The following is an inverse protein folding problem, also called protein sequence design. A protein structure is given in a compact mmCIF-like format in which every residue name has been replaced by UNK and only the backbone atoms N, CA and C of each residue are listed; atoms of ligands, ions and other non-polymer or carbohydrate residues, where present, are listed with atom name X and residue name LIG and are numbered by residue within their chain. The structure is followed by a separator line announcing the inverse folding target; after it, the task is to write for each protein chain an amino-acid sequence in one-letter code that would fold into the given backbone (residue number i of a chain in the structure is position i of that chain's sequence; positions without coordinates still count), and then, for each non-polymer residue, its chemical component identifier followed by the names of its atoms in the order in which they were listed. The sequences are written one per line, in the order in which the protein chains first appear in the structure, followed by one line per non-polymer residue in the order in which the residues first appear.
data_IF_018417125314
#
_entry.id   IF_018417125314
#
_cell.length_a   1.000
_cell.length_b   1.000
_cell.length_c   1.000
_cell.angle_alpha   90.00
_cell.angle_beta   90.00
_cell.angle_gamma   90.00
#
_symmetry.space_group_name_H-M   'P 1'
#
loop_
_entity.id
_entity.type
_entity.pdbx_description
1 polymer ?
#
# COMPACT_ATOMS: atom_id res chain seq x y z
N UNK A 1 -12.20 9.90 38.17
CA UNK A 1 -12.42 8.03 38.24
C UNK A 1 -11.89 7.53 37.08
N UNK A 2 -11.57 6.98 37.08
CA UNK A 2 -11.27 5.01 37.15
C UNK A 2 -11.16 4.38 35.30
N UNK A 3 -10.22 3.52 34.89
CA UNK A 3 -9.67 2.60 35.71
C UNK A 3 -8.94 1.61 34.60
N UNK A 4 -8.16 1.01 34.92
CA UNK A 4 -7.71 0.08 34.02
C UNK A 4 -7.18 -0.12 32.23
N UNK A 5 -5.79 0.02 32.44
CA UNK A 5 -4.59 -1.49 32.18
C UNK A 5 -5.37 -2.38 31.04
N UNK A 6 -4.93 -3.68 30.42
CA UNK A 6 -3.11 -4.39 30.62
C UNK A 6 -3.18 -4.95 30.05
N UNK A 7 -2.42 -5.50 29.65
CA UNK A 7 -1.84 -7.28 29.11
C UNK A 7 -1.10 -6.44 27.36
N UNK A 8 0.26 -6.86 26.90
CA UNK A 8 1.81 -7.82 27.45
C UNK A 8 1.87 -8.99 26.62
N UNK A 9 3.12 -8.52 25.73
CA UNK A 9 4.19 -9.58 25.64
C UNK A 9 5.17 -9.51 25.38
N UNK A 10 6.05 -9.62 26.60
CA UNK A 10 7.74 -9.44 26.46
C UNK A 10 7.82 -10.74 25.71
N UNK A 11 10.07 -10.44 25.45
CA UNK A 11 10.59 -10.84 26.70
C UNK A 11 11.69 -10.18 26.80
N UNK A 12 12.19 -10.35 28.44
CA UNK A 12 13.22 -11.19 29.10
C UNK A 12 14.48 -10.04 28.79
N UNK A 13 15.00 -9.33 29.55
CA UNK A 13 15.92 -9.16 30.53
C UNK A 13 17.38 -9.17 30.06
N UNK A 14 18.48 -8.72 30.38
CA UNK A 14 18.52 -8.53 32.47
C UNK A 14 19.42 -7.23 32.53
N UNK A 15 18.96 -6.99 33.28
CA UNK A 15 19.77 -5.62 34.43
C UNK A 15 21.35 -6.04 34.05
N UNK A 16 22.46 -4.36 34.15
CA UNK A 16 23.17 -3.91 34.78
C UNK A 16 23.56 -2.46 34.88
N UNK A 17 22.74 -1.93 35.19
CA UNK A 17 23.67 -0.85 36.51
C UNK A 17 24.93 -0.42 35.88
N UNK A 18 24.40 1.12 35.93
CA UNK A 18 25.47 1.99 36.57
C UNK A 18 25.78 3.22 36.22
N UNK A 19 24.86 3.90 36.62
CA UNK A 19 24.85 5.33 36.89
C UNK A 19 26.16 6.05 36.95
N UNK A 20 26.92 6.50 35.92
CA UNK A 20 28.24 7.67 36.50
C UNK A 20 28.29 8.49 35.58
N UNK A 21 27.81 9.50 36.04
CA UNK A 21 29.15 10.71 35.77
C UNK A 21 29.39 10.56 34.04
N UNK A 22 28.73 11.76 33.78
CA UNK A 22 29.22 12.92 32.37
C UNK A 22 30.64 13.35 32.90
N UNK A 23 31.53 12.74 32.49
CA UNK A 23 32.66 13.05 32.42
C UNK A 23 33.08 13.25 30.45
N UNK A 24 33.00 14.97 30.24
CA UNK A 24 33.64 15.00 29.19
C UNK A 24 35.20 14.64 29.28
N UNK A 25 35.34 13.80 28.28
CA UNK A 25 36.59 13.32 27.67
C UNK A 25 36.78 14.58 26.59
N UNK A 26 38.05 15.05 27.41
CA UNK A 26 38.60 16.40 27.17
C UNK A 26 38.98 15.83 25.65
N UNK A 27 39.25 16.39 24.59
CA UNK A 27 39.54 16.87 23.16
C UNK A 27 40.94 16.23 23.44
N UNK A 28 40.34 14.87 23.13
CA UNK A 28 42.19 14.02 22.46
C UNK A 28 42.46 14.16 21.08
N UNK A 29 43.41 14.51 20.94
CA UNK A 29 43.25 14.45 18.70
C UNK A 29 43.43 13.47 18.71
N UNK A 30 42.32 12.60 17.95
CA UNK A 30 42.32 11.72 17.31
C UNK A 30 43.28 12.10 15.82
N UNK A 31 44.68 11.65 15.74
CA UNK A 31 45.75 11.96 15.17
C UNK A 31 45.63 10.43 14.19
N UNK A 32 43.83 10.59 13.96
CA UNK A 32 44.03 9.65 12.54
C UNK A 32 45.31 9.66 11.28
N UNK A 33 45.39 8.44 11.68
CA UNK A 33 46.84 8.51 10.76
C UNK A 33 46.46 8.50 9.49
N UNK A 34 46.58 9.40 8.35
CA UNK A 34 46.27 9.02 7.01
C UNK A 34 46.08 7.98 6.59
N UNK A 35 46.52 6.68 6.67
CA UNK A 35 46.09 5.31 6.50
C UNK A 35 44.32 5.34 6.61
N UNK A 36 44.44 5.85 7.85
CA UNK A 36 43.07 5.18 8.27
C UNK A 36 41.73 6.36 8.26
N UNK A 37 41.93 7.29 7.73
CA UNK A 37 41.31 8.83 6.96
C UNK A 37 41.39 7.95 5.51
N UNK A 38 42.02 7.64 4.93
CA UNK A 38 42.27 6.91 3.79
C UNK A 38 41.14 5.92 3.07
N UNK A 39 41.05 5.00 4.28
CA UNK A 39 40.55 4.03 4.41
C UNK A 39 38.81 4.36 4.87
N UNK A 40 38.64 5.12 5.33
CA UNK A 40 37.35 5.39 5.50
C UNK A 40 36.65 5.93 4.60
N UNK A 41 37.48 7.14 3.44
CA UNK A 41 36.80 7.92 2.33
C UNK A 41 37.23 7.16 1.25
N UNK A 42 37.65 5.54 1.05
CA UNK A 42 37.44 4.65 0.23
C UNK A 42 36.24 3.94 0.33
N UNK A 43 36.06 3.65 2.23
CA UNK A 43 34.24 2.83 2.16
C UNK A 43 33.50 4.21 2.11
N UNK A 44 33.71 5.13 2.10
CA UNK A 44 32.48 6.28 1.81
C UNK A 44 32.09 6.31 0.85
N UNK A 45 33.12 6.29 -0.28
CA UNK A 45 33.13 6.58 -1.77
C UNK A 45 32.14 5.05 -2.37
N UNK A 46 32.86 4.07 -1.62
CA UNK A 46 32.17 2.74 -2.16
C UNK A 46 30.81 2.59 -2.24
N UNK A 47 30.14 3.36 -0.37
CA UNK A 47 28.83 3.32 0.20
C UNK A 47 27.88 3.85 -1.27
N UNK A 48 28.10 5.27 -1.05
CA UNK A 48 27.95 6.41 -2.09
C UNK A 48 27.33 5.87 -3.50
N UNK A 49 28.25 4.80 -4.00
CA UNK A 49 28.46 3.70 -5.78
C UNK A 49 27.26 3.27 -5.48
N UNK A 50 26.85 2.66 -3.91
CA UNK A 50 26.37 1.42 -3.92
C UNK A 50 24.56 2.32 -4.09
N UNK A 51 24.69 3.36 -2.92
CA UNK A 51 23.29 4.11 -2.86
C UNK A 51 22.51 4.27 -4.46
N UNK A 52 23.84 4.98 -5.37
CA UNK A 52 23.43 5.30 -6.76
C UNK A 52 22.84 4.26 -7.39
N UNK A 53 23.64 2.96 -7.28
CA UNK A 53 23.81 1.72 -7.95
C UNK A 53 22.18 1.04 -7.14
N UNK A 54 21.89 1.51 -6.88
CA UNK A 54 20.45 1.18 -5.25
C UNK A 54 19.33 2.01 -6.53
N UNK A 55 19.38 3.08 -6.39
CA UNK A 55 18.53 4.11 -7.16
C UNK A 55 18.21 4.20 -8.47
N UNK A 56 19.05 3.45 -9.26
CA UNK A 56 18.77 3.59 -10.90
C UNK A 56 18.04 2.12 -11.20
N UNK A 57 16.99 2.75 -11.89
CA UNK A 57 15.83 2.14 -12.65
C UNK A 57 16.01 1.08 -13.13
N UNK A 58 17.23 0.68 -13.77
CA UNK A 58 17.71 -0.10 -14.75
C UNK A 58 18.26 -1.18 -13.72
N UNK A 59 18.03 -2.38 -14.52
CA UNK A 59 18.57 -3.86 -13.64
C UNK A 59 19.43 -4.35 -13.99
N UNK A 60 20.47 -4.06 -15.59
CA UNK A 60 21.44 -4.12 -16.09
C UNK A 60 22.43 -2.69 -16.50
N UNK A 61 22.94 -2.78 -16.31
CA UNK A 61 24.28 -2.11 -16.68
C UNK A 61 25.41 -2.46 -17.85
N UNK A 62 25.89 -1.74 -18.69
CA UNK A 62 27.44 -2.31 -19.54
C UNK A 62 28.65 -2.22 -18.34
N UNK A 63 29.97 -2.88 -18.46
CA UNK A 63 30.77 -2.88 -17.44
C UNK A 63 32.01 -1.51 -17.94
N UNK A 64 31.70 -0.53 -19.09
CA UNK A 64 31.86 0.50 -19.47
C UNK A 64 30.93 1.54 -18.52
N UNK A 65 29.78 1.57 -18.81
CA UNK A 65 28.84 2.62 -18.18
C UNK A 65 29.09 2.34 -16.57
N UNK A 66 29.57 1.12 -15.95
CA UNK A 66 29.81 1.37 -14.47
C UNK A 66 30.90 1.17 -14.42
N UNK A 67 31.82 1.48 -14.89
CA UNK A 67 33.31 2.18 -15.16
C UNK A 67 33.00 4.06 -15.35
N UNK A 68 32.13 4.39 -15.75
CA UNK A 68 31.94 5.71 -16.14
C UNK A 68 31.35 6.27 -14.81
N UNK A 69 30.52 5.57 -14.33
CA UNK A 69 29.79 5.64 -12.53
C UNK A 69 30.82 5.62 -11.51
N UNK A 70 31.56 4.58 -11.69
CA UNK A 70 32.97 5.10 -10.89
C UNK A 70 33.72 5.88 -11.11
N UNK A 71 33.97 6.47 -12.19
CA UNK A 71 34.63 7.54 -12.61
C UNK A 71 34.41 9.18 -11.62
N UNK A 72 33.05 8.79 -11.69
CA UNK A 72 32.13 10.33 -11.03
C UNK A 72 32.22 10.33 -9.83
N UNK A 73 32.41 9.40 -9.14
CA UNK A 73 33.29 8.68 -7.66
C UNK A 73 34.71 9.28 -7.07
N UNK A 74 35.56 9.29 -8.29
CA UNK A 74 36.85 9.60 -8.01
C UNK A 74 37.57 8.26 -7.88
N UNK A 75 37.30 6.73 -8.50
CA UNK A 75 37.32 5.99 -7.92
C UNK A 75 38.66 5.36 -9.33
N UNK A 76 39.93 4.83 -8.84
CA UNK A 76 41.01 5.15 -9.86
C UNK A 76 40.49 3.81 -10.69
N UNK A 77 41.02 3.78 -12.02
CA UNK A 77 40.66 2.54 -12.76
C UNK A 77 40.91 0.93 -12.49
N UNK A 78 42.12 1.20 -12.05
CA UNK A 78 43.06 -0.03 -10.77
C UNK A 78 42.18 -1.03 -9.85
N UNK A 79 41.53 -0.34 -9.04
CA UNK A 79 40.38 -0.41 -7.73
C UNK A 79 39.15 -1.04 -8.81
N UNK A 80 38.70 -0.34 -9.54
CA UNK A 80 37.24 -0.43 -10.46
C UNK A 80 36.67 -2.46 -10.69
N UNK A 81 38.13 -3.02 -10.91
CA UNK A 81 37.91 -4.41 -11.16
C UNK A 81 37.86 -4.81 -9.37
N UNK A 82 38.84 -4.47 -8.86
CA UNK A 82 38.66 -5.05 -6.99
C UNK A 82 37.33 -4.55 -6.42
N UNK A 83 37.19 -3.74 -6.57
CA UNK A 83 35.46 -3.13 -6.48
C UNK A 83 34.42 -4.16 -6.97
N UNK A 84 34.60 -4.03 -7.89
CA UNK A 84 33.04 -4.70 -9.05
C UNK A 84 33.53 -6.67 -7.89
N UNK A 85 34.53 -7.02 -8.27
CA UNK A 85 34.50 -8.79 -7.55
C UNK A 85 33.85 -8.46 -6.05
N UNK A 86 34.22 -7.48 -5.57
CA UNK A 86 33.93 -7.48 -4.16
C UNK A 86 32.43 -7.28 -3.88
N UNK A 87 32.15 -6.58 -4.77
CA UNK A 87 30.49 -6.49 -4.69
C UNK A 87 29.91 -7.60 -5.38
N UNK A 88 30.05 -8.34 -6.22
CA UNK A 88 29.83 -9.73 -6.68
C UNK A 88 29.88 -10.65 -5.50
N UNK A 89 31.18 -10.22 -4.63
CA UNK A 89 31.07 -11.23 -3.27
C UNK A 89 30.30 -11.48 -2.13
N UNK A 90 29.77 -9.85 -2.03
CA UNK A 90 28.86 -9.52 -1.25
C UNK A 90 27.31 -9.47 -1.70
N UNK A 91 27.57 -10.10 -3.14
CA UNK A 91 25.86 -10.72 -3.54
C UNK A 91 24.51 -9.04 -3.93
N UNK A 92 25.63 -8.20 -3.58
CA UNK A 92 24.93 -6.63 -4.33
C UNK A 92 24.79 -6.86 -5.66
N UNK A 93 25.93 -7.35 -6.30
CA UNK A 93 25.77 -6.99 -8.06
C UNK A 93 26.02 -8.26 -8.40
N UNK A 94 25.41 -9.21 -9.57
CA UNK A 94 26.14 -9.94 -10.58
C UNK A 94 27.00 -9.69 -11.23
N UNK A 95 28.26 -10.05 -11.25
CA UNK A 95 29.18 -9.54 -12.82
C UNK A 95 29.88 -11.34 -13.09
N UNK A 96 30.06 -11.34 -13.96
CA UNK A 96 30.07 -12.84 -13.99
C UNK A 96 31.45 -12.90 -15.22
N UNK A 97 32.69 -12.08 -15.16
CA UNK A 97 34.00 -12.57 -15.96
C UNK A 97 34.08 -13.53 -16.84
N UNK A 98 33.91 -14.54 -15.87
CA UNK A 98 34.18 -15.98 -17.16
C UNK A 98 33.42 -16.79 -17.29
N UNK A 99 31.95 -15.88 -17.68
CA UNK A 99 30.93 -16.65 -17.95
C UNK A 99 31.31 -16.72 -19.73
N UNK A 100 30.66 -18.15 -20.47
CA UNK A 100 31.03 -18.60 -21.77
C UNK A 100 30.13 -17.64 -22.63
N UNK A 101 29.63 -16.79 -21.97
CA UNK A 101 28.38 -15.65 -23.43
C UNK A 101 29.04 -14.61 -22.99
N UNK A 102 29.49 -14.00 -24.11
CA UNK A 102 29.71 -12.66 -24.69
C UNK A 102 29.40 -11.57 -23.91
N UNK A 103 27.86 -11.65 -24.27
CA UNK A 103 27.07 -10.78 -23.59
C UNK A 103 27.04 -10.54 -21.87
N UNK A 104 27.23 -11.79 -21.26
CA UNK A 104 27.11 -11.57 -20.10
C UNK A 104 28.60 -10.92 -19.61
N UNK A 105 30.11 -11.23 -20.27
CA UNK A 105 31.07 -10.61 -19.79
C UNK A 105 30.89 -9.08 -19.49
N UNK A 106 30.23 -8.73 -20.43
CA UNK A 106 30.18 -7.45 -20.25
C UNK A 106 28.89 -6.43 -19.93
N UNK A 107 28.18 -7.14 -19.21
CA UNK A 107 27.27 -6.69 -18.37
C UNK A 107 27.19 -6.97 -16.97
N UNK A 108 26.82 -6.32 -15.90
CA UNK A 108 27.12 -6.35 -14.80
C UNK A 108 25.09 -6.42 -14.27
N UNK A 109 24.61 -6.62 -13.42
CA UNK A 109 23.28 -7.01 -12.92
C UNK A 109 23.40 -6.17 -11.45
N UNK A 110 22.85 -5.17 -11.63
CA UNK A 110 22.96 -4.16 -10.14
C UNK A 110 21.38 -4.75 -9.75
N UNK A 111 20.90 -5.68 -9.58
CA UNK A 111 19.74 -5.88 -8.86
C UNK A 111 19.82 -7.76 -8.98
N UNK A 112 20.13 -8.37 -8.20
CA UNK A 112 20.85 -9.41 -8.21
C UNK A 112 19.09 -10.67 -7.67
N UNK A 113 18.14 -10.38 -7.03
CA UNK A 113 17.26 -10.61 -6.83
C UNK A 113 16.06 -10.60 -7.94
N UNK A 114 15.93 -9.97 -8.69
CA UNK A 114 14.78 -10.16 -9.96
C UNK A 114 15.44 -11.88 -10.71
N UNK A 115 16.83 -11.70 -10.30
CA UNK A 115 17.56 -12.89 -11.61
C UNK A 115 17.34 -14.44 -10.89
N UNK A 116 17.66 -14.42 -9.75
CA UNK A 116 17.58 -14.97 -8.43
C UNK A 116 15.45 -15.93 -8.38
N UNK A 117 14.93 -14.77 -8.36
CA UNK A 117 13.43 -14.64 -8.51
C UNK A 117 13.47 -15.23 -9.64
N UNK A 118 13.74 -14.90 -11.06
CA UNK A 118 13.47 -16.09 -11.97
C UNK A 118 14.35 -17.17 -12.07
N UNK A 119 15.61 -17.25 -11.95
CA UNK A 119 15.79 -18.47 -11.53
C UNK A 119 15.46 -19.60 -10.45
N UNK A 120 14.74 -19.26 -9.34
CA UNK A 120 13.82 -19.91 -8.77
C UNK A 120 12.39 -20.67 -9.34
N UNK A 121 11.80 -19.57 -10.11
CA UNK A 121 11.00 -19.95 -11.35
C UNK A 121 10.87 -20.64 -12.30
N UNK A 122 11.88 -20.80 -12.86
CA UNK A 122 12.51 -21.24 -13.89
C UNK A 122 13.14 -23.02 -13.95
N UNK A 123 14.04 -23.16 -12.49
CA UNK A 123 14.19 -24.17 -11.59
C UNK A 123 13.18 -25.02 -10.40
N UNK A 124 12.13 -24.42 -10.97
CA UNK A 124 11.12 -24.50 -9.99
C UNK A 124 10.83 -26.34 -9.75
N UNK A 125 11.50 -26.66 -8.21
CA UNK A 125 11.92 -27.56 -7.57
C UNK A 125 10.84 -28.23 -7.13
N UNK A 126 9.70 -27.05 -6.73
CA UNK A 126 8.33 -27.01 -5.61
C UNK A 126 7.34 -27.07 -6.78
N UNK A 127 7.06 -26.91 -8.04
CA UNK A 127 6.03 -26.72 -8.88
C UNK A 127 6.27 -28.45 -9.64
N UNK A 128 7.17 -29.14 -9.71
CA UNK A 128 7.33 -31.06 -10.10
C UNK A 128 7.84 -30.38 -11.79
N UNK A 129 8.18 -29.75 -12.42
CA UNK A 129 8.53 -29.02 -13.09
C UNK A 129 7.39 -28.80 -14.35
N UNK A 130 5.98 -28.52 -14.17
CA UNK A 130 4.95 -27.69 -14.71
C UNK A 130 5.43 -26.63 -14.99
N UNK A 131 6.18 -26.60 -16.61
CA UNK A 131 6.21 -25.36 -17.34
C UNK A 131 5.57 -24.02 -16.66
N UNK A 132 6.20 -22.81 -17.01
CA UNK A 132 5.74 -21.58 -15.83
C UNK A 132 4.45 -21.42 -16.62
N UNK A 133 4.23 -21.52 -17.95
CA UNK A 133 3.15 -20.75 -18.80
C UNK A 133 1.50 -21.82 -18.42
N UNK A 134 1.90 -23.22 -18.19
CA UNK A 134 0.85 -23.62 -17.41
C UNK A 134 0.75 -24.12 -16.24
N UNK A 135 1.62 -23.12 -15.08
CA UNK A 135 1.08 -23.07 -13.98
C UNK A 135 0.33 -21.58 -14.09
N UNK A 136 0.76 -20.60 -15.09
CA UNK A 136 0.03 -19.70 -15.02
C UNK A 136 -1.64 -19.96 -15.50
N UNK A 137 -1.82 -20.46 -16.38
CA UNK A 137 -3.30 -21.42 -16.72
C UNK A 137 -3.86 -21.93 -15.60
N UNK A 138 -2.90 -23.05 -14.93
CA UNK A 138 -3.84 -23.48 -13.82
C UNK A 138 -4.27 -22.42 -12.75
N UNK A 139 -3.11 -21.15 -11.97
CA UNK A 139 -3.32 -20.14 -11.46
C UNK A 139 -4.69 -19.09 -12.00
N UNK A 140 -4.79 -19.09 -13.04
CA UNK A 140 -5.76 -18.45 -13.53
C UNK A 140 -7.19 -19.11 -13.18
N UNK A 141 -7.26 -20.38 -14.06
CA UNK A 141 -8.48 -21.39 -13.57
C UNK A 141 -8.68 -21.54 -11.68
N UNK A 142 -8.09 -21.44 -11.07
CA UNK A 142 -8.27 -21.13 -9.79
C UNK A 142 -9.15 -20.14 -9.20
N UNK A 143 -8.42 -18.85 -10.21
CA UNK A 143 -9.38 -17.69 -10.00
C UNK A 143 -10.37 -17.56 -10.51
N UNK A 144 -10.79 -18.33 -11.73
CA UNK A 144 -11.88 -17.88 -12.19
C UNK A 144 -12.75 -18.83 -11.56
N UNK A 145 -12.70 -20.05 -10.94
CA UNK A 145 -13.36 -20.64 -9.80
C UNK A 145 -13.62 -19.92 -8.65
N UNK A 146 -12.94 -19.44 -8.20
CA UNK A 146 -13.28 -18.26 -7.01
C UNK A 146 -13.79 -17.36 -7.62
N UNK A 147 -13.47 -16.31 -8.73
CA UNK A 147 -14.83 -15.77 -9.13
C UNK A 147 -16.35 -16.05 -9.23
N UNK A 148 -16.55 -17.17 -9.89
CA UNK A 148 -17.66 -18.18 -10.26
C UNK A 148 -18.40 -18.64 -8.82
N UNK A 149 -17.73 -19.11 -7.38
CA UNK A 149 -18.82 -18.77 -6.58
C UNK A 149 -18.64 -17.78 -5.43
N UNK A 150 -17.66 -16.67 -6.04
CA UNK A 150 -17.99 -15.67 -5.35
C UNK A 150 -19.10 -14.66 -5.89
N UNK A 151 -19.16 -14.57 -7.31
CA UNK A 151 -20.42 -13.90 -8.05
C UNK A 151 -21.70 -14.28 -7.49
N UNK A 152 -22.70 -15.58 -7.03
CA UNK A 152 -23.84 -15.23 -6.55
C UNK A 152 -24.08 -14.33 -5.43
N UNK A 153 -22.56 -14.54 -4.31
CA UNK A 153 -22.84 -13.71 -3.17
C UNK A 153 -22.71 -12.22 -3.31
N UNK A 154 -22.06 -12.05 -4.87
CA UNK A 154 -21.91 -10.20 -4.92
C UNK A 154 -23.06 -9.88 -5.06
N UNK A 155 -23.79 -10.58 -6.22
CA UNK A 155 -25.68 -10.46 -6.45
C UNK A 155 -26.22 -10.12 -5.35
N UNK A 156 -26.07 -11.12 -4.73
CA UNK A 156 -26.86 -10.94 -2.85
C UNK A 156 -26.56 -9.79 -2.11
N UNK A 157 -25.34 -9.43 -2.21
CA UNK A 157 -24.49 -8.19 -1.64
C UNK A 157 -25.08 -6.69 -2.36
N UNK A 158 -25.14 -6.79 -3.67
CA UNK A 158 -25.36 -5.82 -4.38
C UNK A 158 -26.80 -5.12 -3.97
N UNK A 159 -27.67 -5.92 -3.71
CA UNK A 159 -29.16 -6.19 -4.01
C UNK A 159 -29.43 -5.48 -2.49
N UNK A 160 -28.81 -6.24 -1.36
CA UNK A 160 -28.51 -5.30 -0.23
C UNK A 160 -28.24 -3.34 -0.33
N UNK A 161 -27.04 -3.79 -0.79
CA UNK A 161 -26.62 -2.58 -0.71
C UNK A 161 -27.37 -1.16 -1.52
N UNK A 162 -28.07 -1.69 -2.92
CA UNK A 162 -28.87 -0.80 -3.46
C UNK A 162 -30.19 -0.58 -2.21
N UNK A 163 -30.41 -1.35 -2.06
CA UNK A 163 -31.48 -1.43 -0.67
C UNK A 163 -31.83 -0.24 0.43
N UNK A 164 -30.35 -0.52 0.80
CA UNK A 164 -29.54 0.60 1.96
C UNK A 164 -29.19 1.70 1.69
N UNK A 165 -28.96 1.62 0.06
CA UNK A 165 -28.27 3.37 -0.61
C UNK A 165 -29.76 3.46 -0.88
N UNK A 166 -30.94 3.58 -1.50
CA UNK A 166 -31.87 3.89 -1.51
C UNK A 166 -32.55 4.67 -0.09
N UNK A 167 -32.49 3.97 0.69
CA UNK A 167 -33.15 4.03 1.95
C UNK A 167 -32.65 5.55 2.21
N UNK A 168 -31.29 5.41 2.30
CA UNK A 168 -30.18 6.36 2.74
C UNK A 168 -30.62 7.62 2.09
N UNK A 169 -30.56 7.53 0.87
CA UNK A 169 -31.41 8.85 0.24
C UNK A 169 -32.62 9.30 0.01
N UNK A 170 -33.32 8.28 0.13
CA UNK A 170 -34.93 9.10 0.71
C UNK A 170 -35.03 9.62 1.94
N UNK A 171 -34.06 9.29 3.29
CA UNK A 171 -33.91 9.67 4.32
C UNK A 171 -33.86 11.50 4.21
N UNK A 172 -32.50 11.58 3.12
CA UNK A 172 -32.45 12.90 3.14
C UNK A 172 -33.27 13.96 2.94
N UNK A 173 -34.07 13.50 1.32
CA UNK A 173 -35.35 13.39 0.36
C UNK A 173 -35.87 14.06 1.35
N UNK A 174 -36.41 13.58 2.24
CA UNK A 174 -37.54 13.34 3.00
C UNK A 174 -36.91 14.64 3.70
N UNK A 175 -35.71 15.23 4.43
CA UNK A 175 -35.36 16.31 4.64
C UNK A 175 -35.25 17.48 4.38
N UNK A 176 -35.11 17.26 2.99
CA UNK A 176 -34.89 18.87 2.21
C UNK A 176 -36.69 18.60 1.90
N UNK A 177 -37.40 17.72 1.53
CA UNK A 177 -39.04 17.67 1.36
C UNK A 177 -39.92 18.37 2.58
N UNK A 178 -39.25 18.07 4.09
CA UNK A 178 -39.52 19.02 5.33
C UNK A 178 -39.00 20.07 5.33
N UNK A 179 -37.88 20.69 4.35
CA UNK A 179 -38.03 22.29 4.47
C UNK A 179 -38.56 23.13 3.53
N UNK A 180 -38.94 22.39 2.60
CA UNK A 180 -40.49 22.67 1.38
C UNK A 180 -41.32 23.09 2.47
N UNK A 181 -41.93 21.97 2.65
CA UNK A 181 -43.39 21.95 3.46
C UNK A 181 -43.37 22.58 4.16
N UNK A 182 -42.08 23.08 5.58
CA UNK A 182 -42.25 24.08 6.63
C UNK A 182 -42.27 25.38 5.53
N UNK A 183 -41.51 25.76 4.72
CA UNK A 183 -41.78 26.66 3.89
C UNK A 183 -42.98 27.28 3.28
N UNK A 184 -43.71 26.19 2.67
CA UNK A 184 -45.07 26.50 2.52
C UNK A 184 -46.38 26.55 2.99
N UNK A 185 -46.01 25.96 4.30
CA UNK A 185 -46.97 26.16 5.52
C UNK A 185 -46.89 27.95 6.12
N UNK A 186 -45.77 28.02 6.53
CA UNK A 186 -45.39 29.45 6.51
C UNK A 186 -45.77 30.56 5.55
N UNK A 187 -45.02 30.70 4.39
CA UNK A 187 -46.47 30.97 3.03
C UNK A 187 -47.36 31.33 3.33
N UNK A 188 -48.42 30.05 2.90
CA UNK A 188 -49.34 30.10 2.86
C UNK A 188 -50.35 30.54 4.38
N UNK A 189 -49.86 30.11 5.24
CA UNK A 189 -50.67 31.49 6.88
C UNK A 189 -50.62 32.94 6.56
N UNK A 190 -48.57 32.95 6.14
CA UNK A 190 -48.56 34.78 5.87
C UNK A 190 -49.66 35.16 5.08
N UNK A 191 -50.04 34.57 3.97
CA UNK A 191 -50.71 34.71 3.15
C UNK A 191 -52.43 35.13 3.11
N UNK A 192 -52.89 34.44 3.99
CA UNK A 192 -54.33 34.30 3.55
C UNK A 192 -55.23 34.07 4.74
N UNK A 193 -54.39 33.68 6.21
CA UNK A 193 -55.29 33.39 7.71
C UNK A 193 -54.76 34.17 8.49
N UNK A 194 -53.31 34.74 9.04
CA UNK A 194 -52.79 35.58 9.78
C UNK A 194 -52.05 36.77 9.39
N UNK A 195 -52.30 37.98 9.88
CA UNK A 195 -51.15 39.05 9.97
C UNK A 195 -49.43 38.56 10.45
N UNK A 196 -48.88 39.15 9.15
CA UNK A 196 -47.48 38.79 10.05
C UNK A 196 -47.06 39.10 11.30
N UNK A 197 -48.04 39.61 12.35
CA UNK A 197 -47.66 39.90 13.86
C UNK A 197 -47.57 38.44 14.54
N UNK A 198 -48.87 37.59 14.36
CA UNK A 198 -49.03 36.58 15.07
C UNK A 198 -47.98 35.64 14.27
N UNK A 199 -47.52 35.52 13.39
CA UNK A 199 -46.79 34.41 12.51
C UNK A 199 -45.38 34.62 12.66
N UNK A 200 -44.90 36.00 13.29
CA UNK A 200 -43.22 36.65 13.59
C UNK A 200 -43.05 35.17 14.50
N UNK A 201 -43.67 35.39 16.08
CA UNK A 201 -43.19 34.36 16.90
C UNK A 201 -43.15 32.63 16.95
N UNK A 202 -44.04 32.15 16.11
CA UNK A 202 -44.23 30.77 15.73
C UNK A 202 -43.17 30.49 14.79
N UNK A 203 -42.47 31.22 13.35
CA UNK A 203 -41.40 31.35 12.47
C UNK A 203 -40.14 30.96 13.79
N UNK A 204 -40.12 31.89 14.64
CA UNK A 204 -39.18 31.91 15.94
C UNK A 204 -39.01 30.43 16.35
N UNK A 205 -40.09 29.59 17.05
CA UNK A 205 -39.75 28.75 17.69
C UNK A 205 -39.34 27.00 16.86
N UNK A 206 -40.18 27.73 15.52
CA UNK A 206 -40.03 26.32 15.06
C UNK A 206 -38.60 26.58 14.21
N UNK A 207 -37.88 27.42 14.11
CA UNK A 207 -36.79 27.39 13.41
C UNK A 207 -35.55 27.22 14.17
N UNK A 208 -35.90 27.81 15.72
CA UNK A 208 -35.17 27.03 17.11
C UNK A 208 -35.39 25.93 17.19
N UNK A 209 -36.52 25.35 17.32
CA UNK A 209 -36.85 23.84 17.49
C UNK A 209 -35.77 23.24 16.33
N UNK A 210 -36.05 23.33 15.26
CA UNK A 210 -34.83 23.01 14.08
C UNK A 210 -33.33 22.52 14.25
N UNK A 211 -33.13 24.23 14.90
CA UNK A 211 -31.59 24.04 15.40
C UNK A 211 -31.29 23.08 16.42
N UNK A 212 -32.45 23.39 17.53
CA UNK A 212 -31.85 22.61 18.78
C UNK A 212 -32.16 20.84 18.45
N UNK A 213 -33.04 20.50 17.65
CA UNK A 213 -33.18 19.30 17.07
C UNK A 213 -31.58 18.63 16.20
N UNK A 214 -31.09 19.56 14.96
CA UNK A 214 -29.63 19.32 14.82
C UNK A 214 -28.89 19.32 16.11
N UNK A 215 -28.92 20.01 17.07
CA UNK A 215 -27.91 20.30 17.92
C UNK A 215 -28.17 19.00 18.81
N UNK A 216 -29.36 18.72 19.12
CA UNK A 216 -29.02 17.48 20.02
C UNK A 216 -28.97 15.86 18.95
N UNK A 217 -29.21 16.02 17.90
CA UNK A 217 -28.08 14.99 17.25
C UNK A 217 -27.05 14.69 17.03
N UNK A 218 -26.46 16.27 16.84
CA UNK A 218 -24.98 16.14 17.13
C UNK A 218 -24.16 16.05 18.28
N UNK A 219 -25.01 16.24 19.58
CA UNK A 219 -24.79 15.92 21.18
C UNK A 219 -24.41 14.25 20.82
N UNK A 220 -25.70 14.00 20.72
CA UNK A 220 -25.95 12.38 20.58
C UNK A 220 -25.08 11.16 19.66
N UNK A 221 -24.32 11.81 18.27
CA UNK A 221 -24.27 11.19 17.39
C UNK A 221 -22.03 11.74 17.64
N UNK A 222 -21.87 13.05 18.53
CA UNK A 222 -20.58 12.94 18.82
C UNK A 222 -19.77 13.76 17.19
N UNK A 223 -20.47 13.91 15.67
CA UNK A 223 -19.66 13.91 14.72
C UNK A 223 -20.24 14.94 14.18
N UNK A 224 -19.82 15.46 13.50
CA UNK A 224 -20.01 16.52 12.13
C UNK A 224 -21.38 16.10 10.86
N UNK A 225 -22.12 17.22 10.72
CA UNK A 225 -23.00 17.01 9.90
C UNK A 225 -22.74 17.30 8.74
N UNK A 226 -22.48 16.36 8.22
CA UNK A 226 -21.76 16.33 6.90
C UNK A 226 -22.62 14.96 5.93
N UNK A 227 -23.47 16.03 4.82
CA UNK A 227 -24.11 14.93 4.14
C UNK A 227 -23.79 13.50 3.40
N UNK A 228 -22.13 13.49 3.53
CA UNK A 228 -21.61 12.06 3.27
C UNK A 228 -21.37 11.34 4.77
N UNK A 229 -21.29 12.23 5.61
CA UNK A 229 -21.14 11.55 6.70
C UNK A 229 -22.46 10.92 7.11
N UNK A 230 -23.53 11.46 7.03
CA UNK A 230 -25.10 11.18 6.98
C UNK A 230 -25.45 10.11 6.47
N UNK A 231 -25.28 10.04 4.70
CA UNK A 231 -25.21 9.41 3.85
C UNK A 231 -24.29 7.94 4.54
N UNK A 232 -23.14 7.91 4.52
CA UNK A 232 -22.66 6.39 4.61
C UNK A 232 -23.19 5.58 6.01
N UNK A 233 -23.56 6.57 7.39
CA UNK A 233 -23.98 5.99 8.74
C UNK A 233 -25.14 5.55 8.23
N UNK A 234 -26.39 6.14 7.58
CA UNK A 234 -27.30 5.42 7.23
C UNK A 234 -27.25 4.30 6.65
N UNK A 235 -26.50 4.25 5.42
CA UNK A 235 -25.96 3.21 4.93
C UNK A 235 -25.24 2.09 5.45
N UNK A 236 -24.53 2.08 6.25
CA UNK A 236 -24.17 1.35 7.28
C UNK A 236 -24.78 0.57 8.32
N UNK A 237 -25.70 1.34 8.74
CA UNK A 237 -26.31 0.74 9.85
C UNK A 237 -27.73 0.14 9.18
N UNK A 238 -28.40 0.22 7.97
CA UNK A 238 -29.23 -0.40 7.48
C UNK A 238 -28.62 -1.27 6.68
N UNK A 239 -27.65 -1.67 5.99
CA UNK A 239 -26.58 -2.73 5.70
C UNK A 239 -26.72 -3.42 6.76
N UNK A 240 -25.85 -3.16 8.14
CA UNK A 240 -25.56 -4.12 8.67
C UNK A 240 -26.92 -4.67 9.11
N UNK A 241 -28.18 -3.86 9.57
CA UNK A 241 -29.62 -4.69 9.74
C UNK A 241 -29.75 -5.62 8.52
N UNK A 242 -29.54 -5.22 7.36
CA UNK A 242 -29.81 -5.99 6.35
C UNK A 242 -29.06 -7.81 6.26
N UNK A 243 -27.82 -7.61 6.46
CA UNK A 243 -26.91 -8.56 6.76
C UNK A 243 -27.31 -9.42 7.55
N UNK A 244 -28.34 -8.97 9.09
CA UNK A 244 -28.26 -10.11 9.94
C UNK A 244 -29.64 -10.66 9.34
N UNK A 245 -30.36 -9.68 8.64
CA UNK A 245 -32.33 -10.26 8.65
C UNK A 245 -31.93 -11.26 7.05
N UNK A 246 -30.66 -11.55 5.96
CA UNK A 246 -30.75 -12.08 4.87
C UNK A 246 -29.98 -13.18 5.27
N UNK A 247 -29.43 -13.09 6.61
CA UNK A 247 -28.39 -14.41 6.89
C UNK A 247 -26.91 -14.12 6.06
N UNK A 248 -26.63 -13.21 5.80
CA UNK A 248 -25.95 -13.40 4.22
C UNK A 248 -24.27 -13.79 5.27
N UNK A 249 -23.42 -14.64 4.87
CA UNK A 249 -22.41 -14.92 5.40
C UNK A 249 -21.14 -14.10 5.18
N UNK A 250 -20.96 -12.53 5.51
CA UNK A 250 -20.32 -11.67 5.74
C UNK A 250 -18.69 -12.27 5.87
N UNK A 251 -18.30 -13.19 6.97
CA UNK A 251 -17.11 -13.67 6.94
C UNK A 251 -16.54 -14.57 5.80
N UNK A 252 -17.62 -15.29 5.08
CA UNK A 252 -17.30 -16.22 3.98
C UNK A 252 -17.07 -15.50 2.74
N UNK A 253 -17.73 -14.41 2.30
CA UNK A 253 -18.02 -13.06 1.54
C UNK A 253 -16.30 -12.54 1.51
N UNK A 254 -16.03 -12.30 2.19
CA UNK A 254 -14.73 -11.39 3.18
C UNK A 254 -13.49 -12.12 2.64
N UNK A 255 -13.48 -13.28 3.48
CA UNK A 255 -12.96 -14.63 3.16
C UNK A 255 -12.43 -15.07 1.86
N UNK A 256 -13.01 -14.84 0.92
CA UNK A 256 -13.45 -15.45 -0.65
C UNK A 256 -12.69 -13.99 -1.56
N UNK A 257 -13.03 -13.14 -0.78
CA UNK A 257 -12.68 -11.76 -1.55
C UNK A 257 -11.27 -11.73 -1.47
N UNK A 258 -10.96 -11.85 -0.01
CA UNK A 258 -9.22 -11.58 0.06
C UNK A 258 -8.41 -12.69 -0.48
N UNK A 259 -8.74 -13.79 -0.34
CA UNK A 259 -8.11 -15.02 -1.33
C UNK A 259 -8.00 -14.75 -2.67
N UNK A 260 -9.35 -14.11 -3.39
CA UNK A 260 -9.56 -13.95 -4.54
C UNK A 260 -8.13 -12.75 -5.23
N UNK A 261 -8.15 -11.20 -3.94
CA UNK A 261 -7.52 -10.36 -4.16
C UNK A 261 -5.81 -10.93 -3.86
N UNK A 262 -5.85 -11.69 -3.09
CA UNK A 262 -4.40 -12.37 -2.90
C UNK A 262 -3.63 -13.32 -4.41
N UNK A 263 -4.54 -14.25 -4.96
CA UNK A 263 -4.31 -14.45 -6.24
C UNK A 263 -3.88 -13.98 -7.55
N UNK A 264 -4.84 -12.93 -7.16
CA UNK A 264 -4.52 -11.77 -8.14
C UNK A 264 -3.51 -11.45 -8.06
N UNK A 265 -2.87 -11.00 -7.31
CA UNK A 265 -1.74 -10.35 -6.65
C UNK A 265 -0.84 -11.10 -7.36
N UNK A 266 -0.54 -12.56 -6.71
CA UNK A 266 0.25 -13.94 -6.82
C UNK A 266 0.79 -13.72 -8.66
N UNK A 267 -0.41 -13.77 -9.25
CA UNK A 267 -0.73 -13.55 -10.67
C UNK A 267 0.13 -12.69 -11.40
N UNK A 268 -0.55 -11.57 -11.06
CA UNK A 268 0.10 -10.19 -11.74
C UNK A 268 1.47 -10.16 -11.45
N UNK A 269 2.39 -10.78 -10.11
CA UNK A 269 3.50 -10.52 -10.34
C UNK A 269 4.72 -12.04 -11.15
N UNK A 270 3.91 -12.77 -11.48
CA UNK A 270 4.31 -13.69 -12.16
C UNK A 270 4.26 -13.18 -13.51
N UNK A 271 3.35 -12.55 -14.05
CA UNK A 271 2.63 -11.94 -15.30
C UNK A 271 4.33 -10.96 -15.55
N UNK A 272 4.48 -10.01 -14.77
CA UNK A 272 5.64 -9.11 -14.97
C UNK A 272 6.87 -9.98 -14.94
N UNK A 273 7.11 -10.89 -14.42
CA UNK A 273 8.31 -11.42 -14.01
C UNK A 273 8.69 -12.41 -15.26
N UNK A 274 7.54 -12.33 -16.01
CA UNK A 274 7.66 -13.54 -17.57
C UNK A 274 7.95 -12.53 -18.47
N UNK A 275 7.33 -11.32 -18.72
CA UNK A 275 7.34 -9.75 -19.74
C UNK A 275 8.79 -9.61 -19.60
N UNK A 276 9.15 -9.65 -17.96
CA UNK A 276 10.36 -9.03 -18.17
C UNK A 276 11.50 -10.15 -18.95
N UNK A 277 11.40 -11.50 -18.22
CA UNK A 277 12.33 -12.10 -18.28
C UNK A 277 12.08 -12.83 -20.46
N UNK A 278 10.89 -12.53 -21.13
CA UNK A 278 10.83 -12.25 -22.28
C UNK A 278 11.55 -11.38 -23.02
N UNK A 279 11.53 -10.04 -22.74
CA UNK A 279 12.42 -8.31 -22.81
C UNK A 279 13.99 -8.71 -23.02
N UNK A 280 14.50 -9.24 -21.94
CA UNK A 280 16.19 -10.03 -22.27
C UNK A 280 16.31 -11.11 -23.00
N UNK A 281 15.15 -11.90 -23.03
CA UNK A 281 15.50 -12.94 -24.17
C UNK A 281 15.71 -12.02 -25.55
N UNK A 282 15.09 -11.66 -25.45
CA UNK A 282 14.50 -10.70 -26.91
C UNK A 282 16.03 -9.67 -26.91
N UNK A 283 16.37 -9.11 -26.23
CA UNK A 283 17.60 -8.01 -26.14
C UNK A 283 18.82 -8.52 -26.92
N UNK A 284 19.14 -9.88 -25.70
CA UNK A 284 20.15 -10.88 -26.18
C UNK A 284 20.23 -11.55 -27.08
N UNK A 285 18.87 -11.67 -28.27
CA UNK A 285 18.75 -11.85 -29.68
C UNK A 285 18.85 -11.06 -30.84
N UNK A 286 18.94 -9.95 -30.45
CA UNK A 286 18.58 -9.05 -31.20
C UNK A 286 20.23 -8.33 -30.78
N UNK A 287 21.07 -8.47 -30.04
CA UNK A 287 22.31 -8.16 -30.14
C UNK A 287 23.55 -8.85 -30.60
N UNK A 288 23.20 -9.98 -31.21
CA UNK A 288 23.53 -11.09 -31.53
C UNK A 288 23.60 -10.97 -33.44
N UNK A 289 23.06 -10.54 -33.96
CA UNK A 289 22.56 -9.88 -35.39
C UNK A 289 23.22 -8.53 -35.69
#
# INVERSE_FOLDING_TARGET
MKKYQSFIFNPILSRGVLNSSFRCYTTSTIALGKQEIDTILRQSKAVKLQERLDLDPRHKITFDEFKQICAEFEIQDKDVKSLSQALSDTGKIVYLPDSIVASLKSSIFIKPNIIYQSLYNILDIENKGVGLSQLIEIKRGEIDRLKSKLAPLQVKKDVIDKKASRRAHTIIYTGLGYCFVQAAILGRLTWWDLSWDIIEPVSYFLTFGSVLFGYCYFSFTKTEFTYEALTHRLFSKKQAKLFKRTDFPILEYTRLSEMLATKEKELEALETTINYSSNIAFETLSQKK
#
